data_IF_048554913295
#
_entry.id   IF_048554913295
#
_cell.length_a   1.000
_cell.length_b   1.000
_cell.length_c   1.000
_cell.angle_alpha   90.00
_cell.angle_beta   90.00
_cell.angle_gamma   90.00
#
_symmetry.space_group_name_H-M   'P 1'
#
loop_
_entity.id
_entity.type
_entity.pdbx_description
1 polymer ?
#
# COMPACT_ATOMS: atom_id res chain seq x y z
N UNK A 1 -0.18 -3.37 -26.46
CA UNK A 1 -1.60 -2.50 -26.19
C UNK A 1 -1.70 -1.10 -25.92
N UNK A 2 -2.13 0.02 -26.09
CA UNK A 2 -2.59 0.54 -25.61
C UNK A 2 -4.33 1.43 -25.10
N UNK A 3 -3.87 2.28 -24.13
CA UNK A 3 -5.23 2.56 -23.51
C UNK A 3 -5.04 3.87 -23.13
N UNK A 4 -6.58 4.73 -22.85
CA UNK A 4 -6.61 5.51 -22.26
C UNK A 4 -7.37 4.96 -20.68
N UNK A 5 -6.61 5.87 -19.80
CA UNK A 5 -7.26 5.60 -18.35
C UNK A 5 -6.77 6.56 -17.13
N UNK A 6 -7.84 6.76 -16.61
CA UNK A 6 -7.76 7.70 -15.14
C UNK A 6 -6.73 7.12 -13.85
N UNK A 7 -6.20 7.72 -13.40
CA UNK A 7 -5.95 7.55 -11.94
C UNK A 7 -4.23 6.75 -11.80
N UNK A 8 -3.64 6.49 -12.84
CA UNK A 8 -2.69 6.09 -13.44
C UNK A 8 -1.15 6.40 -11.77
N UNK A 9 -1.13 7.43 -11.72
CA UNK A 9 -0.34 7.65 -11.09
C UNK A 9 -1.09 8.20 -9.51
N UNK A 10 -2.14 9.07 -9.81
CA UNK A 10 -2.42 9.45 -8.29
C UNK A 10 -3.97 9.41 -8.95
N UNK A 11 -5.04 8.33 -7.94
CA UNK A 11 -6.37 8.38 -8.35
C UNK A 11 -7.30 9.39 -8.40
N UNK A 12 -8.03 9.60 -9.37
CA UNK A 12 -9.00 10.74 -9.52
C UNK A 12 -9.81 10.71 -8.03
N UNK A 13 -9.92 11.79 -7.38
CA UNK A 13 -10.62 11.69 -6.18
C UNK A 13 -11.56 12.91 -6.10
N UNK A 14 -12.95 13.23 -5.43
CA UNK A 14 -12.83 14.44 -4.50
C UNK A 14 -13.23 13.62 -2.97
N UNK A 15 -13.60 14.57 -1.53
CA UNK A 15 -13.57 15.09 -0.60
C UNK A 15 -14.49 16.09 -0.30
N UNK A 16 -14.22 15.93 1.49
CA UNK A 16 -15.48 16.75 2.21
C UNK A 16 -14.54 16.66 3.78
N UNK A 17 -13.50 17.39 4.52
CA UNK A 17 -13.37 17.60 5.49
C UNK A 17 -13.47 18.90 6.28
N UNK A 18 -13.75 18.81 7.66
CA UNK A 18 -13.76 19.30 8.50
C UNK A 18 -13.93 19.29 10.03
N UNK A 19 -13.53 19.77 10.52
CA UNK A 19 -13.53 20.05 12.23
C UNK A 19 -13.75 21.33 12.83
N UNK A 20 -14.16 20.60 14.62
CA UNK A 20 -14.73 21.38 15.31
C UNK A 20 -14.19 21.89 16.79
N UNK A 21 -13.41 23.20 17.40
CA UNK A 21 -12.45 22.90 18.40
C UNK A 21 -13.97 22.71 19.31
N UNK A 22 -13.32 21.26 20.28
CA UNK A 22 -13.95 21.75 21.67
C UNK A 22 -13.82 22.36 22.34
N UNK A 23 -12.73 23.26 22.26
CA UNK A 23 -12.26 23.55 23.69
C UNK A 23 -11.11 23.17 24.27
N UNK A 24 -9.85 23.49 25.34
CA UNK A 24 -9.19 23.04 25.99
C UNK A 24 -8.26 22.30 25.35
N UNK A 25 -7.69 22.59 23.72
CA UNK A 25 -6.93 21.98 23.20
C UNK A 25 -7.69 20.81 21.99
N UNK A 26 -8.62 20.46 22.10
CA UNK A 26 -9.37 19.00 21.66
C UNK A 26 -10.13 19.66 20.75
N UNK A 27 -10.12 19.12 19.64
CA UNK A 27 -10.98 18.84 18.37
C UNK A 27 -11.16 17.29 17.91
N UNK A 28 -12.74 17.91 17.21
CA UNK A 28 -13.17 16.29 16.68
C UNK A 28 -13.38 17.15 14.90
N UNK A 29 -13.13 15.62 14.51
CA UNK A 29 -13.54 16.31 12.61
C UNK A 29 -13.24 15.11 11.97
N UNK A 30 -13.85 15.27 10.38
CA UNK A 30 -14.18 14.35 10.05
C UNK A 30 -13.66 14.07 8.71
N UNK A 31 -13.01 13.22 7.91
CA UNK A 31 -12.37 13.00 6.20
C UNK A 31 -13.35 11.95 5.43
N UNK A 32 -13.84 12.56 4.70
CA UNK A 32 -14.77 12.04 3.71
C UNK A 32 -13.72 11.95 2.08
N UNK A 33 -13.50 10.43 1.52
CA UNK A 33 -12.85 11.00 0.29
C UNK A 33 -13.34 10.25 -0.73
N UNK A 34 -13.86 10.42 -2.10
CA UNK A 34 -14.48 9.19 -2.63
C UNK A 34 -13.48 9.08 -3.93
N UNK A 35 -12.96 8.45 -4.29
CA UNK A 35 -12.81 7.87 -5.94
C UNK A 35 -13.52 7.80 -6.91
N UNK A 36 -12.81 8.31 -8.23
CA UNK A 36 -13.66 8.14 -9.65
C UNK A 36 -12.97 7.92 -10.48
N UNK A 37 -13.61 7.00 -11.50
CA UNK A 37 -12.51 6.95 -12.66
C UNK A 37 -13.00 7.97 -13.97
N UNK A 38 -12.14 9.08 -14.35
CA UNK A 38 -11.84 10.33 -14.85
C UNK A 38 -12.24 9.80 -16.44
N UNK A 39 -12.23 8.95 -16.46
CA UNK A 39 -12.59 8.66 -18.21
C UNK A 39 -14.02 8.13 -18.35
N UNK A 40 -14.89 7.21 -17.13
CA UNK A 40 -15.88 6.76 -17.60
C UNK A 40 -17.06 7.43 -16.28
N UNK A 41 -16.42 8.23 -15.48
CA UNK A 41 -17.06 8.47 -14.30
C UNK A 41 -17.73 7.27 -13.11
N UNK A 42 -17.59 6.45 -13.42
CA UNK A 42 -17.91 5.44 -12.37
C UNK A 42 -17.15 5.24 -10.82
N UNK A 43 -17.11 4.58 -10.41
CA UNK A 43 -17.03 4.29 -9.27
C UNK A 43 -16.61 3.32 -9.18
N UNK A 44 -14.69 3.09 -8.34
CA UNK A 44 -14.08 1.88 -8.50
C UNK A 44 -14.30 1.13 -7.41
N UNK A 45 -14.75 1.24 -6.39
CA UNK A 45 -15.52 -0.21 -5.49
C UNK A 45 -16.78 -0.49 -5.28
N UNK A 46 -17.50 -1.41 -6.05
CA UNK A 46 -18.36 -1.70 -5.67
C UNK A 46 -19.33 -0.98 -5.47
N UNK A 47 -19.76 -0.01 -6.00
CA UNK A 47 -20.85 1.05 -5.62
C UNK A 47 -20.22 1.88 -4.52
N UNK A 48 -18.72 1.44 -3.80
CA UNK A 48 -18.91 2.67 -2.17
C UNK A 48 -18.74 3.45 -2.48
N UNK A 49 -19.57 4.72 -1.73
CA UNK A 49 -19.16 5.91 -1.63
C UNK A 49 -18.68 6.30 -0.44
N UNK A 50 -17.59 7.03 -0.58
CA UNK A 50 -16.42 7.33 0.11
C UNK A 50 -15.18 6.21 0.40
N UNK A 51 -14.90 5.48 -0.55
CA UNK A 51 -14.04 3.98 -0.81
C UNK A 51 -12.68 4.31 -0.33
N UNK A 52 -12.21 5.51 -0.33
CA UNK A 52 -11.21 6.32 -0.14
C UNK A 52 -10.86 6.30 1.28
N UNK A 53 -11.68 7.34 1.86
CA UNK A 53 -11.37 7.12 3.32
C UNK A 53 -12.86 7.75 3.51
N UNK A 54 -13.51 7.14 5.15
CA UNK A 54 -14.48 7.13 5.71
C UNK A 54 -14.22 7.44 7.08
N UNK A 55 -14.13 8.91 7.84
CA UNK A 55 -13.33 8.67 9.31
C UNK A 55 -13.35 10.08 10.02
N UNK A 56 -13.72 9.65 11.40
CA UNK A 56 -13.92 10.92 12.56
C UNK A 56 -12.61 10.29 13.16
N UNK A 57 -12.57 11.61 13.64
CA UNK A 57 -11.59 11.46 14.25
C UNK A 57 -11.29 12.78 16.03
N UNK A 58 -10.97 12.54 17.07
CA UNK A 58 -10.41 13.39 18.08
C UNK A 58 -8.87 13.32 18.29
N UNK A 59 -8.81 14.86 18.00
CA UNK A 59 -6.98 15.05 18.58
C UNK A 59 -6.76 15.86 19.51
N UNK A 60 -5.92 15.86 20.45
CA UNK A 60 -5.43 16.85 21.43
C UNK A 60 -4.23 16.80 21.68
N UNK A 61 -3.99 16.80 23.01
CA UNK A 61 -2.53 16.90 23.88
C UNK A 61 -1.80 15.24 24.11
N UNK A 62 -3.34 14.36 24.23
CA UNK A 62 -3.08 13.08 24.23
C UNK A 62 -2.66 12.32 22.56
N UNK A 63 -2.78 13.09 22.23
CA UNK A 63 -2.68 12.26 20.34
C UNK A 63 -3.62 12.41 19.07
N UNK A 64 -4.14 11.33 18.65
CA UNK A 64 -4.93 11.56 17.71
C UNK A 64 -5.45 9.83 17.91
N UNK A 65 -6.89 9.76 18.06
CA UNK A 65 -7.77 8.83 17.45
C UNK A 65 -8.60 8.75 16.78
N UNK A 66 -8.38 7.83 15.47
CA UNK A 66 -9.57 8.07 14.70
C UNK A 66 -9.85 6.68 14.53
N UNK A 67 -11.06 6.66 13.98
CA UNK A 67 -11.92 4.99 13.31
C UNK A 67 -12.60 5.64 12.06
N UNK A 68 -13.14 4.46 11.53
CA UNK A 68 -13.64 3.94 10.20
C UNK A 68 -12.40 3.40 8.97
N UNK A 69 -13.12 3.89 7.85
CA UNK A 69 -12.63 3.26 6.95
C UNK A 69 -11.32 4.02 6.49
N UNK A 70 -10.09 3.73 6.36
CA UNK A 70 -8.54 4.17 6.28
C UNK A 70 -7.80 3.42 5.77
N UNK A 71 -6.62 3.72 5.35
CA UNK A 71 -5.39 3.25 4.53
C UNK A 71 -4.67 2.58 6.17
N UNK A 72 -4.12 1.60 6.04
CA UNK A 72 -3.07 0.47 7.09
C UNK A 72 -2.07 1.67 6.58
N UNK A 73 -1.17 1.46 7.75
CA UNK A 73 0.12 2.30 8.22
C UNK A 73 1.48 2.13 6.61
N UNK A 74 1.39 1.02 6.18
CA UNK A 74 2.18 0.32 5.20
C UNK A 74 1.66 0.70 3.97
N UNK A 75 0.38 1.26 4.05
CA UNK A 75 -0.19 1.81 2.97
C UNK A 75 0.39 2.41 1.81
N UNK A 76 0.24 2.42 -0.01
CA UNK A 76 0.86 3.02 -0.67
C UNK A 76 0.13 4.63 -0.59
N UNK A 77 -1.17 4.91 0.00
CA UNK A 77 -1.33 6.10 -0.11
C UNK A 77 -2.34 6.47 1.32
N UNK A 78 -2.86 7.43 0.95
CA UNK A 78 -3.81 8.05 3.00
C UNK A 78 -3.11 8.30 3.51
N UNK A 79 -4.03 9.19 4.55
CA UNK A 79 -3.97 10.26 5.54
C UNK A 79 -3.44 9.47 6.48
N UNK A 80 -3.66 7.98 6.91
CA UNK A 80 -3.20 6.96 7.86
C UNK A 80 -1.74 5.96 7.67
N UNK A 81 -1.01 6.59 6.09
CA UNK A 81 0.15 6.13 5.55
C UNK A 81 1.50 6.54 6.02
N UNK A 82 2.24 5.70 6.84
CA UNK A 82 3.28 6.12 7.14
C UNK A 82 4.93 5.86 6.40
N UNK A 83 4.07 5.56 5.28
CA UNK A 83 5.79 5.30 4.16
C UNK A 83 5.57 5.88 2.77
N UNK A 84 4.47 6.20 2.40
CA UNK A 84 4.55 6.78 1.16
C UNK A 84 4.67 8.21 0.97
N UNK A 85 5.74 8.55 0.31
CA UNK A 85 6.45 9.65 0.47
C UNK A 85 7.66 10.08 1.55
N UNK A 86 7.85 8.83 2.27
CA UNK A 86 8.35 9.47 3.53
C UNK A 86 9.86 8.70 3.38
N UNK A 87 9.92 7.14 2.93
CA UNK A 87 10.64 6.19 3.24
C UNK A 87 11.09 5.54 1.76
N UNK A 88 10.07 5.68 0.56
CA UNK A 88 10.03 5.27 -0.77
C UNK A 88 9.86 6.07 -1.90
N UNK A 89 11.06 5.91 -2.80
CA UNK A 89 11.40 7.08 -3.85
C UNK A 89 9.90 7.21 -4.67
N UNK A 90 9.00 6.31 -5.17
CA UNK A 90 7.56 6.14 -5.49
C UNK A 90 6.58 5.02 -4.44
N UNK A 91 5.70 5.51 -4.35
CA UNK A 91 5.01 4.84 -3.50
C UNK A 91 3.43 3.93 -4.30
N UNK A 92 3.16 4.62 -4.87
CA UNK A 92 1.72 4.40 -5.53
C UNK A 92 2.09 3.84 -7.23
N UNK A 93 3.32 3.94 -7.56
CA UNK A 93 3.85 3.55 -8.66
C UNK A 93 3.36 4.31 -9.47
N UNK A 94 3.24 3.84 -11.00
CA UNK A 94 2.01 5.05 -12.55
C UNK A 94 1.10 3.80 -12.97
N UNK A 95 0.24 2.81 -12.34
CA UNK A 95 -0.67 1.79 -12.32
C UNK A 95 -0.24 0.41 -12.50
N UNK A 96 -0.64 -0.49 -12.42
CA UNK A 96 -0.62 -2.02 -12.00
C UNK A 96 0.59 -1.97 -12.48
N UNK A 97 1.18 -1.78 -13.78
CA UNK A 97 2.37 -2.46 -14.16
C UNK A 97 3.52 -1.22 -14.20
N UNK A 98 3.33 -0.57 -13.27
CA UNK A 98 4.46 0.55 -12.88
C UNK A 98 4.22 0.62 -11.43
N UNK A 99 4.81 -0.46 -10.38
CA UNK A 99 4.42 -0.58 -9.07
C UNK A 99 4.73 -0.04 -8.34
N UNK A 100 6.01 0.63 -8.15
CA UNK A 100 7.22 1.84 -6.79
C UNK A 100 7.08 0.15 -5.92
N UNK A 101 7.16 0.32 -5.06
CA UNK A 101 7.93 -0.21 -3.59
C UNK A 101 6.31 -1.31 -3.63
N UNK A 102 5.26 -1.40 -4.05
CA UNK A 102 4.48 -2.54 -4.13
C UNK A 102 4.83 -4.01 -4.81
N UNK A 103 5.80 -3.78 -5.57
CA UNK A 103 6.55 -4.76 -6.13
C UNK A 103 7.12 -5.98 -4.98
N UNK A 104 7.42 -5.14 -4.13
CA UNK A 104 8.09 -6.13 -2.83
C UNK A 104 7.02 -6.51 -1.90
N UNK A 105 6.09 -5.85 -1.56
CA UNK A 105 5.76 -5.83 -0.62
C UNK A 105 4.43 -7.05 -0.35
N UNK A 106 3.71 -6.96 0.68
CA UNK A 106 2.80 -8.42 0.96
C UNK A 106 1.56 -7.47 1.48
N UNK A 107 0.41 -8.33 1.27
CA UNK A 107 -1.32 -7.90 1.28
C UNK A 107 -1.82 -6.97 0.47
N UNK A 108 -2.73 -6.78 0.92
CA UNK A 108 -3.29 -5.51 0.30
C UNK A 108 -3.22 -4.03 1.22
N UNK A 109 -2.66 -3.02 0.12
CA UNK A 109 -1.97 -1.60 0.43
C UNK A 109 -2.92 -0.36 0.51
N UNK A 110 -3.97 -1.15 0.34
CA UNK A 110 -5.21 -0.01 0.26
C UNK A 110 -5.98 0.09 1.54
N UNK A 111 -7.04 -0.12 1.10
CA UNK A 111 -7.73 0.20 2.40
C UNK A 111 -8.96 -0.42 3.23
N UNK A 112 -8.81 -0.62 4.81
CA UNK A 112 -9.66 -1.48 5.79
C UNK A 112 -10.60 -0.48 6.27
N UNK A 113 -11.91 -1.40 6.27
CA UNK A 113 -12.71 -0.94 7.11
C UNK A 113 -12.98 -1.50 8.60
N UNK A 114 -13.90 -0.49 9.13
CA UNK A 114 -13.65 -0.89 10.90
C UNK A 114 -12.29 -0.61 11.50
N UNK A 115 -11.39 0.71 11.00
CA UNK A 115 -9.94 0.53 11.51
C UNK A 115 -10.49 1.29 12.88
N UNK A 116 -9.81 1.46 14.02
CA UNK A 116 -9.76 1.70 15.26
C UNK A 116 -8.18 2.43 15.00
N UNK A 117 -7.71 3.56 14.88
CA UNK A 117 -5.90 3.89 14.80
C UNK A 117 -5.79 5.45 16.47
N UNK A 118 -4.41 4.59 16.68
CA UNK A 118 -4.58 5.64 17.52
C UNK A 118 -2.76 5.93 17.33
N UNK A 119 -2.58 7.81 17.13
CA UNK A 119 -1.20 8.52 17.14
C UNK A 119 -0.99 9.02 18.33
N UNK A 120 0.50 8.75 18.42
CA UNK A 120 0.64 9.77 20.00
C UNK A 120 1.17 10.98 19.09
N UNK A 121 1.02 11.67 20.23
CA UNK A 121 2.02 13.25 20.37
C UNK A 121 3.20 13.08 19.40
N UNK A 122 3.84 14.14 18.88
CA UNK A 122 5.20 14.30 18.61
C UNK A 122 6.11 14.54 19.56
N UNK A 123 6.58 13.42 19.84
CA UNK A 123 8.29 13.16 20.84
C UNK A 123 9.15 13.50 20.29
N UNK A 124 9.87 15.13 19.35
CA UNK A 124 10.64 15.31 19.20
C UNK A 124 11.19 14.54 18.40
N UNK A 125 10.30 14.46 16.41
CA UNK A 125 9.94 14.08 15.36
C UNK A 125 9.59 12.32 15.74
N UNK A 126 9.34 11.53 16.69
CA UNK A 126 9.05 10.90 16.82
C UNK A 126 7.59 10.90 17.32
N UNK A 127 6.84 9.82 16.59
CA UNK A 127 5.44 9.24 16.47
C UNK A 127 5.34 7.34 16.83
N UNK A 128 4.15 6.97 17.66
CA UNK A 128 4.33 5.68 17.24
C UNK A 128 2.86 5.16 17.01
N UNK A 129 2.35 4.42 16.43
CA UNK A 129 1.02 4.29 15.72
C UNK A 129 0.39 3.00 16.27
N UNK A 130 -0.95 2.97 16.03
CA UNK A 130 -1.37 1.24 16.54
C UNK A 130 -2.72 1.78 15.72
N UNK A 131 -2.83 0.13 15.26
CA UNK A 131 -4.25 0.05 14.11
C UNK A 131 -4.75 -1.23 14.37
N UNK A 132 -5.96 -1.42 14.90
CA UNK A 132 -7.21 -2.43 14.85
C UNK A 132 -8.45 -2.71 13.87
N UNK A 133 -8.50 -3.32 13.27
CA UNK A 133 -9.71 -3.78 12.69
C UNK A 133 -10.15 -5.22 12.86
N UNK A 134 -12.01 -5.40 13.42
CA UNK A 134 -11.95 -6.42 14.03
C UNK A 134 -12.85 -7.21 12.46
N UNK A 135 -12.89 -6.77 11.33
CA UNK A 135 -12.98 -7.00 10.08
C UNK A 135 -13.20 -6.13 9.19
N UNK A 136 -11.72 -6.20 8.79
CA UNK A 136 -11.35 -5.60 7.75
C UNK A 136 -12.08 -5.24 6.31
N UNK A 137 -12.43 -6.36 5.50
CA UNK A 137 -13.24 -6.67 4.60
C UNK A 137 -14.36 -7.52 4.79
N UNK A 138 -15.67 -7.47 6.29
CA UNK A 138 -16.81 -7.52 6.41
C UNK A 138 -17.67 -7.48 4.90
N UNK A 139 -18.46 -8.83 4.67
CA UNK A 139 -18.97 -8.75 4.01
C UNK A 139 -20.75 -9.27 4.95
N UNK A 140 -21.42 -8.21 5.02
CA UNK A 140 -22.48 -8.39 5.74
C UNK A 140 -23.78 -9.00 4.67
N UNK A 141 -23.88 -9.22 3.97
CA UNK A 141 -24.26 -10.05 2.83
C UNK A 141 -24.26 -11.26 3.08
N UNK A 142 -23.46 -11.59 3.13
CA UNK A 142 -22.62 -13.04 3.93
C UNK A 142 -22.93 -13.36 5.28
N UNK A 143 -23.59 -12.49 5.89
CA UNK A 143 -23.72 -12.61 7.14
C UNK A 143 -22.43 -12.41 8.35
N UNK A 144 -21.85 -12.15 7.84
CA UNK A 144 -20.14 -12.00 8.53
C UNK A 144 -20.16 -10.51 9.33
N UNK A 145 -19.57 -11.05 10.51
CA UNK A 145 -19.81 -10.11 11.47
C UNK A 145 -18.21 -9.98 12.50
N UNK A 146 -18.29 -8.43 12.86
CA UNK A 146 -17.06 -8.46 13.32
C UNK A 146 -16.17 -9.11 14.47
N UNK A 147 -15.17 -9.37 14.76
CA UNK A 147 -14.34 -9.63 15.87
C UNK A 147 -14.69 -11.57 16.07
N UNK A 148 -15.03 -11.88 14.89
CA UNK A 148 -15.47 -13.73 15.20
C UNK A 148 -14.40 -14.22 14.17
N UNK A 149 -14.60 -15.23 14.26
CA UNK A 149 -13.68 -16.14 13.16
C UNK A 149 -14.11 -16.29 11.53
N UNK A 150 -15.47 -15.88 11.37
CA UNK A 150 -15.67 -15.59 9.96
C UNK A 150 -15.19 -14.17 9.40
N UNK A 151 -14.42 -13.55 10.06
CA UNK A 151 -13.87 -12.37 9.36
C UNK A 151 -12.55 -11.99 9.74
N UNK A 152 -11.33 -11.66 8.81
CA UNK A 152 -10.29 -11.46 8.38
C UNK A 152 -9.63 -9.91 9.65
N UNK A 153 -9.12 -10.20 10.58
CA UNK A 153 -8.67 -9.51 11.46
C UNK A 153 -7.57 -8.68 11.48
N UNK A 154 -7.02 -7.94 11.57
CA UNK A 154 -6.05 -7.00 11.52
C UNK A 154 -5.20 -5.99 12.93
N UNK A 155 -3.78 -6.29 12.82
CA UNK A 155 -3.06 -5.73 14.28
C UNK A 155 -2.06 -5.02 13.66
N UNK A 156 -1.58 -3.64 13.73
CA UNK A 156 -0.22 -2.68 13.33
C UNK A 156 0.12 -1.85 14.10
N UNK A 157 1.28 -2.40 14.93
CA UNK A 157 2.41 -1.34 15.41
C UNK A 157 3.03 -0.88 14.29
N UNK A 158 2.78 0.63 14.51
CA UNK A 158 4.15 1.25 13.63
C UNK A 158 5.13 2.48 14.50
N UNK A 159 5.87 2.82 13.66
CA UNK A 159 6.54 4.13 14.35
C UNK A 159 7.06 4.83 13.14
N UNK A 160 7.30 6.40 13.08
CA UNK A 160 7.84 6.87 12.45
C UNK A 160 8.99 8.41 13.29
N UNK A 161 10.30 8.36 12.61
CA UNK A 161 10.90 9.44 13.04
C UNK A 161 11.02 10.35 12.09
N UNK A 162 11.19 11.30 12.46
CA UNK A 162 12.33 12.70 11.49
C UNK A 162 12.83 13.58 12.16
N UNK A 163 13.94 13.40 11.60
CA UNK A 163 14.95 14.54 12.41
C UNK A 163 15.83 15.08 11.11
N UNK A 164 15.59 16.66 10.74
CA UNK A 164 15.92 17.36 9.71
C UNK A 164 15.89 16.71 8.27
N UNK A 165 16.88 15.93 7.53
CA UNK A 165 17.11 15.52 6.14
C UNK A 165 16.93 13.90 6.39
N UNK A 166 16.96 13.75 7.44
CA UNK A 166 16.66 12.15 7.88
C UNK A 166 15.27 11.82 8.18
N UNK A 167 14.60 10.79 7.62
CA UNK A 167 13.03 10.00 7.72
C UNK A 167 13.63 8.62 8.27
N UNK A 168 13.02 8.33 8.73
CA UNK A 168 12.65 6.50 9.12
C UNK A 168 11.22 6.54 8.99
N UNK A 169 10.68 4.85 8.84
CA UNK A 169 9.58 4.74 9.45
C UNK A 169 9.58 3.22 8.96
N UNK A 170 8.93 2.77 10.59
CA UNK A 170 8.84 0.64 10.56
C UNK A 170 7.24 0.67 10.79
N UNK A 171 6.84 -0.88 10.42
CA UNK A 171 5.89 -1.58 11.20
C UNK A 171 5.49 -2.59 10.95
N UNK A 172 4.89 -3.44 12.43
CA UNK A 172 4.90 -4.84 12.50
C UNK A 172 3.11 -5.09 12.50
N UNK A 173 2.50 -5.78 11.53
CA UNK A 173 1.60 -5.97 10.75
C UNK A 173 1.46 -7.77 10.92
N UNK A 174 -0.09 -8.06 11.78
CA UNK A 174 -0.43 -8.96 12.11
C UNK A 174 -1.81 -9.12 11.00
N UNK A 175 -2.21 -10.00 10.39
CA UNK A 175 -3.35 -10.51 10.04
C UNK A 175 -3.47 -12.06 10.79
N UNK A 176 -5.08 -12.05 11.10
CA UNK A 176 -6.06 -13.06 11.57
C UNK A 176 -6.88 -13.48 10.26
N UNK A 177 -6.18 -14.52 9.84
CA UNK A 177 -7.69 -14.69 8.51
C UNK A 177 -8.36 -15.45 9.12
N UNK A 178 -9.56 -15.27 8.24
CA UNK A 178 -11.02 -16.17 8.64
C UNK A 178 -10.64 -17.82 8.18
N UNK A 179 -11.52 -18.20 9.24
CA UNK A 179 -11.61 -19.64 9.94
C UNK A 179 -12.91 -20.46 9.83
N UNK A 180 -13.67 -19.53 9.54
CA UNK A 180 -14.95 -19.97 9.62
C UNK A 180 -16.18 -19.55 8.03
N UNK A 181 -17.04 -19.91 7.69
CA UNK A 181 -17.43 -20.09 6.13
C UNK A 181 -17.01 -19.64 5.09
N UNK A 182 -15.58 -20.42 5.22
CA UNK A 182 -15.03 -20.65 4.02
C UNK A 182 -15.65 -21.11 2.96
N UNK A 183 -15.24 -20.64 1.62
CA UNK A 183 -15.88 -21.34 0.57
C UNK A 183 -15.23 -22.94 0.11
N UNK A 184 -15.75 -23.65 -0.91
CA UNK A 184 -15.02 -24.79 -1.00
C UNK A 184 -13.77 -25.22 -1.44
N UNK A 185 -13.86 -23.60 -1.89
CA UNK A 185 -11.95 -23.00 -2.95
C UNK A 185 -10.93 -22.48 -2.15
N UNK A 186 -11.79 -22.07 -0.47
CA UNK A 186 -11.12 -21.07 0.38
C UNK A 186 -10.09 -22.38 1.61
N UNK A 187 -8.95 -22.23 1.73
CA UNK A 187 -8.60 -22.96 3.33
C UNK A 187 -8.34 -22.19 4.29
N UNK A 188 -8.07 -22.93 5.47
CA UNK A 188 -7.52 -22.36 6.72
C UNK A 188 -6.63 -21.92 6.38
N UNK A 189 -5.84 -20.76 6.80
CA UNK A 189 -5.10 -20.26 6.54
C UNK A 189 -4.21 -19.98 8.42
N UNK A 190 -2.90 -20.40 8.14
CA UNK A 190 -2.04 -19.75 9.35
C UNK A 190 -2.10 -17.93 9.47
N UNK A 191 -2.12 -17.22 11.00
CA UNK A 191 -2.00 -16.06 10.48
C UNK A 191 -0.85 -15.53 10.16
N UNK A 192 -1.27 -14.31 9.11
CA UNK A 192 -0.35 -13.74 8.22
C UNK A 192 0.93 -12.76 9.61
N UNK A 193 1.78 -12.68 8.95
CA UNK A 193 2.75 -11.53 9.65
C UNK A 193 3.51 -10.45 8.51
N UNK A 194 3.25 -9.33 8.83
CA UNK A 194 4.51 -8.27 7.44
C UNK A 194 5.32 -7.69 8.36
N UNK A 195 6.51 -7.42 8.53
CA UNK A 195 7.63 -6.79 9.22
C UNK A 195 8.38 -6.16 8.31
N UNK A 196 8.16 -4.70 8.53
CA UNK A 196 9.02 -3.61 7.66
C UNK A 196 9.48 -2.51 8.35
N UNK A 197 10.60 -1.85 7.57
CA UNK A 197 11.37 -0.57 7.92
C UNK A 197 11.88 -0.15 6.65
N UNK A 198 12.32 1.43 7.08
CA UNK A 198 13.33 2.09 5.97
C UNK A 198 13.82 3.14 6.27
N UNK A 199 14.54 4.20 5.54
CA UNK A 199 14.75 5.26 5.64
C UNK A 199 15.03 5.98 4.55
N UNK A 200 15.35 7.39 4.85
CA UNK A 200 15.27 8.03 3.41
C UNK A 200 16.40 9.47 3.83
N UNK A 201 17.32 9.74 3.08
CA UNK A 201 18.24 11.47 3.81
C UNK A 201 18.11 11.86 2.64
N UNK A 202 17.92 13.08 2.63
CA UNK A 202 18.22 14.31 2.02
C UNK A 202 19.10 14.99 1.98
N UNK A 203 20.27 14.62 0.79
CA UNK A 203 21.38 15.55 0.81
C UNK A 203 20.87 16.60 0.12
N UNK A 204 19.60 17.38 0.11
CA UNK A 204 19.04 18.64 -1.21
C UNK A 204 19.82 18.64 -2.54
N UNK A 205 20.88 17.84 -2.77
CA UNK A 205 21.08 17.57 -4.63
C UNK A 205 20.35 16.00 -4.98
N UNK A 206 20.34 15.30 -3.84
CA UNK A 206 19.52 14.14 -3.94
C UNK A 206 19.09 13.33 -2.64
N UNK A 207 17.55 12.91 -2.89
CA UNK A 207 17.01 12.32 -1.59
C UNK A 207 16.99 10.50 -1.94
N UNK A 208 18.05 10.03 -1.20
CA UNK A 208 18.39 8.62 -1.28
C UNK A 208 17.29 8.35 -0.64
N UNK A 209 16.85 6.62 -0.66
CA UNK A 209 15.66 5.87 0.32
C UNK A 209 16.44 4.23 0.30
N UNK A 210 16.01 3.82 1.28
CA UNK A 210 16.43 1.93 1.37
C UNK A 210 15.26 1.72 1.91
N UNK A 211 14.14 0.58 1.82
CA UNK A 211 13.33 0.19 2.79
C UNK A 211 13.83 -1.51 2.05
N UNK A 212 13.19 -2.85 3.81
CA UNK A 212 12.95 -3.96 3.52
C UNK A 212 11.69 -4.32 4.21
N UNK A 213 11.15 -5.19 3.99
CA UNK A 213 10.17 -5.96 4.18
C UNK A 213 10.34 -7.80 4.02
N UNK A 214 9.87 -8.14 5.43
CA UNK A 214 9.53 -9.66 5.64
C UNK A 214 8.02 -9.42 5.47
N UNK A 215 7.69 -11.12 5.10
CA UNK A 215 6.12 -11.55 5.61
C UNK A 215 6.25 -12.76 5.27
N UNK A 216 5.34 -13.70 6.22
CA UNK A 216 4.85 -14.65 6.14
C UNK A 216 3.46 -15.13 6.58
N UNK A 217 2.80 -15.92 5.43
CA UNK A 217 1.72 -16.34 5.43
C UNK A 217 0.88 -15.01 4.57
N UNK A 218 0.97 -14.73 3.68
CA UNK A 218 0.68 -13.39 2.98
C UNK A 218 0.65 -13.57 1.20
N UNK A 219 -0.39 -13.05 0.77
CA UNK A 219 -0.40 -12.92 -0.72
C UNK A 219 0.54 -12.08 -0.86
N UNK A 220 1.31 -11.63 -2.28
CA UNK A 220 1.86 -10.93 -2.66
C UNK A 220 1.04 -9.83 -3.00
N UNK A 221 1.25 -8.08 -2.96
CA UNK A 221 0.54 -7.28 -3.50
C UNK A 221 0.91 -6.88 -5.17
N UNK A 222 1.02 -7.60 -5.69
CA UNK A 222 0.59 -7.69 -7.14
C UNK A 222 0.56 -8.72 -7.74
N UNK A 223 0.74 -9.96 -6.59
CA UNK A 223 0.44 -11.04 -7.35
C UNK A 223 1.25 -11.70 -8.35
N UNK A 224 0.67 -12.97 -9.53
CA UNK A 224 1.57 -13.36 -9.82
C UNK A 224 1.48 -12.81 -11.16
N UNK A 225 2.45 -13.06 -11.94
CA UNK A 225 2.46 -12.18 -13.71
C UNK A 225 1.42 -13.54 -14.43
N UNK A 226 0.74 -13.22 -15.02
CA UNK A 226 -0.39 -14.06 -15.67
C UNK A 226 -1.94 -14.47 -15.23
N UNK A 227 -1.87 -14.75 -14.01
CA UNK A 227 -2.78 -15.19 -13.04
C UNK A 227 -2.67 -14.80 -11.96
N UNK A 228 -3.15 -13.72 -11.05
CA UNK A 228 -2.66 -12.75 -10.10
C UNK A 228 -3.03 -13.45 -8.67
N UNK A 229 -3.42 -14.48 -8.99
CA UNK A 229 -4.14 -15.40 -7.91
C UNK A 229 -3.27 -16.69 -7.75
N UNK A 230 -2.81 -17.20 -8.78
CA UNK A 230 -2.15 -18.82 -9.54
C UNK A 230 -1.05 -18.35 -10.23
N UNK A 231 -0.40 -19.52 -10.07
CA UNK A 231 1.09 -20.14 -10.73
C UNK A 231 0.86 -21.24 -10.84
N UNK A 232 1.12 -22.22 -12.30
CA UNK A 232 0.76 -24.03 -12.56
C UNK A 232 2.61 -24.44 -12.67
N UNK A 233 3.27 -25.17 -11.92
CA UNK A 233 4.11 -25.83 -12.43
C UNK A 233 4.12 -27.05 -12.66
N UNK A 234 4.22 -27.81 -13.55
CA UNK A 234 3.43 -29.49 -14.33
C UNK A 234 1.95 -29.46 -13.78
N UNK A 235 1.95 -30.16 -12.85
CA UNK A 235 0.51 -30.44 -11.84
C UNK A 235 0.13 -29.40 -10.87
N UNK A 236 1.48 -29.24 -10.56
CA UNK A 236 1.06 -28.15 -9.14
C UNK A 236 0.47 -27.02 -9.36
N UNK A 237 -0.61 -26.36 -8.25
CA UNK A 237 -1.12 -24.99 -8.07
C UNK A 237 -0.49 -24.32 -6.81
N UNK A 238 0.08 -23.46 -7.42
CA UNK A 238 0.51 -22.48 -6.36
C UNK A 238 0.02 -21.20 -6.10
N UNK A 239 -1.25 -20.82 -5.09
CA UNK A 239 -1.64 -20.07 -4.90
C UNK A 239 -0.98 -18.46 -4.12
N UNK A 240 -1.77 -16.84 -5.35
CA UNK A 240 -1.21 -16.13 -4.18
C UNK A 240 -1.38 -15.66 -2.64
N UNK A 241 -1.62 -16.59 -1.55
CA UNK A 241 -2.26 -16.59 -0.54
C UNK A 241 -1.85 -16.82 0.90
N UNK A 242 -0.46 -18.02 0.55
CA UNK A 242 0.04 -18.34 1.94
C UNK A 242 1.72 -18.58 1.56
N UNK A 243 1.94 -17.60 1.49
CA UNK A 243 3.75 -17.28 1.24
C UNK A 243 4.81 -16.40 2.03
N UNK A 244 5.49 -16.83 2.14
CA UNK A 244 6.91 -16.40 2.98
C UNK A 244 7.93 -15.88 1.89
N UNK A 245 8.75 -14.82 2.19
CA UNK A 245 9.62 -13.91 1.82
C UNK A 245 10.42 -13.01 2.76
N UNK A 246 10.83 -11.94 1.62
CA UNK A 246 11.67 -10.29 1.93
C UNK A 246 11.53 -9.79 0.56
N UNK A 247 11.35 -8.83 0.79
CA UNK A 247 11.61 -7.87 -0.42
C UNK A 247 12.53 -6.53 0.44
N UNK A 248 13.14 -5.79 -0.85
CA UNK A 248 14.40 -4.59 -0.80
C UNK A 248 13.51 -3.74 -1.85
N UNK A 249 13.46 -2.49 -1.27
CA UNK A 249 13.22 -1.27 -2.45
C UNK A 249 14.56 -0.42 -1.74
N UNK A 250 14.81 0.25 -3.13
CA UNK A 250 15.97 1.12 -2.95
C UNK A 250 16.04 2.34 -3.95
N UNK A 251 16.13 3.27 -3.72
CA UNK A 251 15.99 4.38 -4.88
C UNK A 251 16.45 5.98 -4.60
N UNK A 252 15.98 6.67 -5.39
CA UNK A 252 16.57 8.25 -5.27
C UNK A 252 15.44 9.22 -6.04
N UNK A 253 15.17 10.11 -5.26
CA UNK A 253 14.79 11.70 -6.08
C UNK A 253 15.67 12.45 -5.88
N UNK A 254 15.66 13.33 -7.17
CA UNK A 254 16.44 14.11 -7.82
C UNK A 254 16.03 15.09 -8.32
N UNK A 255 16.49 16.56 -8.20
CA UNK A 255 15.34 17.54 -9.37
C UNK A 255 16.33 17.27 -10.83
N UNK A 256 15.78 17.39 -11.68
CA UNK A 256 16.22 17.50 -13.00
C UNK A 256 15.50 17.68 -13.91
N UNK A 257 16.18 18.38 -14.88
CA UNK A 257 15.40 19.01 -16.12
C UNK A 257 14.20 19.92 -15.80
N UNK A 258 14.40 20.28 -14.97
CA UNK A 258 13.20 21.47 -14.08
C UNK A 258 12.49 20.36 -13.45
N UNK A 259 12.18 19.34 -14.00
CA UNK A 259 11.16 18.01 -12.70
C UNK A 259 12.13 17.36 -11.64
N UNK A 260 11.05 16.60 -11.35
CA UNK A 260 11.80 15.78 -10.32
C UNK A 260 12.27 14.51 -10.75
N UNK A 261 13.15 13.53 -10.92
CA UNK A 261 13.16 12.32 -11.40
C UNK A 261 13.19 11.26 -10.20
N UNK A 262 12.27 10.46 -10.27
CA UNK A 262 12.56 9.31 -9.38
C UNK A 262 12.93 7.87 -9.92
N UNK A 263 13.55 7.14 -9.48
CA UNK A 263 14.33 6.24 -9.90
C UNK A 263 14.12 4.89 -8.16
N UNK A 264 13.57 3.79 -8.93
CA UNK A 264 13.05 2.92 -7.75
C UNK A 264 13.77 1.32 -8.09
N UNK A 265 14.33 0.58 -7.68
CA UNK A 265 14.54 -0.73 -7.77
C UNK A 265 14.43 -1.50 -6.66
N UNK A 266 14.00 -2.34 -7.05
CA UNK A 266 13.48 -3.34 -6.27
C UNK A 266 13.76 -4.79 -6.14
N UNK A 267 14.06 -5.97 -5.34
CA UNK A 267 14.24 -7.39 -5.54
C UNK A 267 13.26 -7.83 -4.39
N UNK A 268 12.87 -8.74 -4.96
CA UNK A 268 11.64 -9.66 -3.84
C UNK A 268 12.22 -11.44 -4.35
N UNK A 269 11.96 -12.13 -2.82
CA UNK A 269 11.96 -13.45 -3.03
C UNK A 269 11.00 -14.11 -2.35
N UNK A 270 10.47 -14.84 -2.86
CA UNK A 270 8.73 -15.51 -2.10
C UNK A 270 8.91 -17.06 -2.85
N UNK A 271 8.52 -17.61 -1.43
CA UNK A 271 8.29 -19.03 -1.46
C UNK A 271 6.83 -19.78 -0.56
N UNK A 272 6.03 -20.54 -1.14
CA UNK A 272 5.38 -21.14 0.38
C UNK A 272 5.46 -21.22 1.30
N UNK A 273 4.76 -20.67 2.45
CA UNK A 273 4.52 -20.67 3.65
C UNK A 273 5.18 -22.37 4.28
N UNK A 274 3.51 -22.81 4.29
CA UNK A 274 3.23 -24.41 4.11
C UNK A 274 4.30 -25.09 3.14
N UNK A 275 4.92 -26.42 3.56
CA UNK A 275 5.83 -26.91 2.63
C UNK A 275 4.91 -27.91 1.70
N UNK A 276 4.61 -27.54 0.29
CA UNK A 276 4.47 -28.20 -1.21
C UNK A 276 5.49 -29.47 -1.36
N UNK A 277 5.09 -30.02 -2.22
CA UNK A 277 5.17 -31.55 -3.11
C UNK A 277 6.22 -30.81 -4.02
N UNK A 278 6.14 -29.53 -4.41
CA UNK A 278 7.27 -29.69 -5.74
C UNK A 278 8.28 -27.86 -4.34
N UNK A 279 9.39 -27.84 -5.09
CA UNK A 279 10.05 -26.59 -4.55
C UNK A 279 9.46 -25.38 -5.72
N UNK A 280 8.91 -24.08 -5.21
CA UNK A 280 8.70 -23.10 -5.63
C UNK A 280 8.90 -22.33 -5.42
N UNK A 281 9.23 -21.45 -5.90
CA UNK A 281 10.05 -20.04 -5.71
C UNK A 281 10.04 -19.14 -6.43
N UNK A 282 9.52 -17.71 -6.21
CA UNK A 282 9.65 -16.49 -6.98
C UNK A 282 10.86 -15.50 -6.57
N UNK A 283 11.58 -15.14 -7.89
CA UNK A 283 12.57 -14.37 -7.44
C UNK A 283 11.95 -12.95 -8.35
N UNK A 284 11.36 -11.62 -8.09
CA UNK A 284 11.54 -10.67 -8.86
C UNK A 284 12.11 -9.66 -8.47
N UNK A 285 12.39 -8.88 -9.66
CA UNK A 285 13.27 -7.91 -9.87
C UNK A 285 12.54 -6.95 -10.59
N UNK A 286 12.04 -5.54 -10.28
CA UNK A 286 11.85 -4.09 -10.59
C UNK A 286 12.42 -3.19 -10.82
N UNK A 287 12.71 -2.28 -11.53
CA UNK A 287 13.09 -0.94 -11.98
C UNK A 287 12.37 -0.06 -12.64
N UNK A 288 11.71 0.89 -11.78
CA UNK A 288 10.63 1.65 -12.08
C UNK A 288 11.47 3.23 -12.10
N UNK A 289 11.26 3.82 -13.33
CA UNK A 289 11.48 5.38 -13.58
C UNK A 289 10.28 6.06 -13.78
N UNK A 290 10.08 7.22 -12.86
CA UNK A 290 9.28 8.19 -12.97
C UNK A 290 10.07 9.58 -13.30
N UNK A 291 9.06 10.67 -13.73
CA UNK A 291 9.41 12.11 -13.69
C UNK A 291 8.29 13.00 -13.46
N UNK A 292 8.75 13.94 -12.95
CA UNK A 292 7.44 15.06 -12.71
C UNK A 292 7.69 16.31 -12.88
N UNK A 293 6.87 17.06 -13.69
CA UNK A 293 7.34 18.48 -13.29
C UNK A 293 5.65 19.43 -13.07
N UNK A 294 5.93 20.21 -12.67
CA UNK A 294 4.64 21.20 -12.02
C UNK A 294 4.91 22.21 -13.33
N UNK A 295 3.91 22.18 -14.16
CA UNK A 295 3.70 22.86 -14.94
C UNK A 295 2.94 24.03 -14.25
N UNK A 296 2.10 24.28 -13.19
CA UNK A 296 1.08 25.21 -12.00
C UNK A 296 1.63 24.44 -10.95
N UNK A 297 0.91 25.38 -9.97
CA UNK A 297 0.69 24.84 -8.91
C UNK A 297 -0.32 23.96 -8.75
N UNK A 298 -1.21 24.01 -9.64
CA UNK A 298 -2.51 22.47 -9.36
C UNK A 298 -2.24 21.65 -10.68
N UNK A 299 -1.26 21.78 -11.50
CA UNK A 299 -1.30 20.98 -13.18
C UNK A 299 0.42 20.57 -12.34
N UNK A 300 0.46 18.83 -12.84
CA UNK A 300 1.45 18.32 -12.80
C UNK A 300 1.74 17.41 -13.97
N UNK A 301 2.79 17.49 -14.51
CA UNK A 301 3.00 16.00 -15.77
C UNK A 301 3.93 15.19 -15.26
N UNK A 302 3.45 14.21 -15.81
CA UNK A 302 4.05 12.98 -15.22
C UNK A 302 4.64 11.72 -16.46
N UNK A 303 5.49 11.35 -16.54
CA UNK A 303 5.92 10.25 -16.93
C UNK A 303 6.52 8.98 -16.29
N UNK A 304 6.28 7.85 -16.59
CA UNK A 304 6.52 7.04 -15.94
C UNK A 304 6.87 5.62 -17.18
N UNK A 305 7.59 4.46 -16.58
CA UNK A 305 7.95 3.56 -17.25
C UNK A 305 8.72 2.47 -16.33
N UNK A 306 8.41 1.21 -16.58
CA UNK A 306 8.82 0.25 -15.51
C UNK A 306 9.32 -0.72 -16.26
N UNK A 307 10.39 -1.76 -15.95
CA UNK A 307 10.69 -3.68 -15.82
C UNK A 307 10.14 -3.98 -14.87
N UNK A 308 9.68 -5.20 -15.57
CA UNK A 308 9.76 -6.16 -14.20
C UNK A 308 9.58 -7.58 -14.62
N UNK A 309 10.77 -8.34 -13.98
CA UNK A 309 11.09 -9.81 -14.00
C UNK A 309 10.69 -10.70 -13.02
N UNK A 310 9.81 -11.83 -12.95
CA UNK A 310 9.50 -12.68 -12.15
C UNK A 310 10.41 -13.69 -12.88
N UNK A 311 11.10 -14.50 -11.87
CA UNK A 311 11.49 -15.73 -12.62
C UNK A 311 10.84 -17.29 -11.20
N UNK A 312 10.03 -17.61 -12.06
CA UNK A 312 9.69 -18.94 -11.23
C UNK A 312 10.81 -20.29 -11.48
N UNK A 313 11.35 -20.01 -11.38
CA UNK A 313 12.86 -21.20 -11.87
C UNK A 313 12.39 -22.39 -12.70
N UNK A 314 10.83 -22.44 -13.47
CA UNK A 314 10.63 -23.33 -14.79
C UNK A 314 10.46 -22.58 -15.74
N UNK A 315 10.29 -21.01 -15.43
CA UNK A 315 9.51 -19.92 -16.45
C UNK A 315 10.17 -18.71 -16.49
N UNK A 316 10.25 -17.64 -17.11
CA UNK A 316 10.44 -15.87 -16.75
C UNK A 316 9.24 -14.99 -17.50
N UNK A 317 8.92 -14.65 -16.42
CA UNK A 317 7.91 -13.73 -16.97
C UNK A 317 8.71 -12.45 -16.67
N UNK A 318 8.37 -11.25 -18.19
CA UNK A 318 8.77 -10.05 -18.06
C UNK A 318 7.73 -8.99 -18.86
N UNK A 319 7.26 -8.18 -17.84
CA UNK A 319 6.53 -7.11 -18.14
C UNK A 319 7.18 -5.65 -18.21
N UNK A 320 6.92 -4.84 -19.28
CA UNK A 320 7.69 -3.63 -20.01
C UNK A 320 6.12 -2.41 -19.83
N UNK A 321 6.57 -1.65 -19.57
CA UNK A 321 5.27 -0.74 -19.29
C UNK A 321 5.82 0.67 -19.34
N UNK A 322 4.88 1.57 -20.13
CA UNK A 322 5.04 2.69 -20.03
C UNK A 322 4.14 4.09 -20.34
N UNK A 323 3.75 4.99 -19.11
CA UNK A 323 2.45 5.96 -19.25
C UNK A 323 3.06 7.22 -19.31
N UNK A 324 2.20 8.49 -19.19
CA UNK A 324 1.94 9.52 -19.44
C UNK A 324 0.95 10.24 -19.41
N UNK A 325 1.00 11.01 -18.40
CA UNK A 325 -0.62 11.88 -17.37
C UNK A 325 -0.17 13.62 -17.20
N UNK A 326 -1.11 13.66 -16.47
CA UNK A 326 -1.32 14.87 -16.38
C UNK A 326 -2.44 14.47 -14.64
N UNK A 327 -1.93 15.10 -13.79
CA UNK A 327 -2.48 15.62 -12.42
C UNK A 327 -2.73 16.92 -12.30
N UNK A 328 -4.37 17.05 -12.24
CA UNK A 328 -4.49 18.85 -11.69
C UNK A 328 -6.04 18.20 -10.66
N UNK A 329 -5.38 19.80 -9.91
CA UNK A 329 -6.56 19.48 -8.83
C UNK A 329 -7.00 21.65 -8.47
N UNK A 330 -8.31 21.16 -8.33
CA UNK A 330 -9.31 22.25 -8.11
C UNK A 330 -9.16 23.25 -7.14
#
# INVERSE_FOLDING_TARGET
>A
ETERTSGKNLGSRFGFKGSEDLGNGVKVGFILENGFSADTGALPSNGKIFDRESTIYLEGNFGNLKFGRMTRLTGSNGSSCIYAGNIAPISTGYGDSIPGYNAVFAGNLLRYDNVAMYTTPDFAGLKLYLQYSGGYDVDEDEGEVENQSSTNRFYALGMSYKNGPFNMAGAVERFNWKSYNLTADERELDDGLVVSAGGAYDFEVVKLFLMGVYFDHMPLSMGFFGDENKFTVGNEEFRNEDLQGFGINTGINAPVFGGNLRLSLTYMNAEPSTQVAADFEVDRCNVTVGWEDKLSKRTTLYLGAAWTQDDYQVVEATRYSATVGLIHSF
#
